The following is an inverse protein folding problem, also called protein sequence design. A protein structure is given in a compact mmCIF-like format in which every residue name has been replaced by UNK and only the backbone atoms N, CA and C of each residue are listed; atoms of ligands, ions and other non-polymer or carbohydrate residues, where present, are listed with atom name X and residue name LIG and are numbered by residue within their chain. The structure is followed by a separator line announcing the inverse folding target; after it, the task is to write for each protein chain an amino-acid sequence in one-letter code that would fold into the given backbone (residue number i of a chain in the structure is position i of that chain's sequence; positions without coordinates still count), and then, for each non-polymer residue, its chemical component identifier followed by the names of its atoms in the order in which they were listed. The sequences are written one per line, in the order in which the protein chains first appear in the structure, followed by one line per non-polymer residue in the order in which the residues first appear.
data_IF_343455580669
#
_entry.id   IF_343455580669
#
_cell.length_a   1.000
_cell.length_b   1.000
_cell.length_c   1.000
_cell.angle_alpha   90.00
_cell.angle_beta   90.00
_cell.angle_gamma   90.00
#
_symmetry.space_group_name_H-M   'P 1'
#
loop_
_entity.id
_entity.type
_entity.pdbx_description
1 polymer ?
#
# COMPACT_ATOMS: atom_id res chain seq x y z
N UNK A 1 14.48 -2.06 -11.73
CA UNK A 1 13.03 -1.08 -10.41
C UNK A 1 13.47 0.12 -9.75
N UNK A 2 12.81 0.95 -9.64
CA UNK A 2 13.20 2.04 -8.37
C UNK A 2 11.76 1.48 -7.59
N UNK A 3 12.32 1.26 -6.24
CA UNK A 3 11.40 1.12 -5.15
C UNK A 3 11.82 2.37 -4.44
N UNK A 4 11.09 3.03 -3.85
CA UNK A 4 11.21 4.58 -2.18
C UNK A 4 9.78 3.85 -1.56
N UNK A 5 10.79 3.91 -0.37
CA UNK A 5 10.24 3.83 0.99
C UNK A 5 9.92 5.20 1.59
N UNK A 6 8.92 6.26 1.77
CA UNK A 6 8.63 7.63 1.56
C UNK A 6 8.30 7.57 3.11
N UNK A 7 8.93 7.96 4.56
CA UNK A 7 8.21 8.54 5.43
C UNK A 7 7.24 9.78 5.17
N UNK A 8 6.20 10.00 5.83
CA UNK A 8 5.25 11.07 5.54
C UNK A 8 4.42 10.96 6.47
N UNK A 9 3.38 12.24 6.79
CA UNK A 9 2.68 12.51 8.22
C UNK A 9 3.00 12.41 8.88
N UNK A 10 1.62 12.80 10.63
CA UNK A 10 2.40 12.71 11.82
C UNK A 10 2.23 12.13 11.83
N UNK A 11 1.17 10.30 11.96
CA UNK A 11 0.70 9.43 12.19
C UNK A 11 2.40 8.52 11.89
N UNK A 12 3.11 9.03 11.60
CA UNK A 12 4.47 7.68 10.72
C UNK A 12 4.66 7.02 9.64
N UNK A 13 2.95 7.26 8.62
CA UNK A 13 3.08 7.00 7.60
C UNK A 13 4.12 6.50 7.24
N UNK A 14 3.80 5.33 6.19
CA UNK A 14 4.74 5.66 4.58
C UNK A 14 3.95 5.68 3.75
N UNK A 15 4.09 6.50 2.46
CA UNK A 15 4.01 6.64 1.10
C UNK A 15 5.47 5.52 0.54
N UNK A 16 4.71 4.53 -0.65
CA UNK A 16 5.86 4.25 -1.87
C UNK A 16 5.70 4.07 -3.38
N UNK A 17 7.13 4.76 -3.52
CA UNK A 17 6.99 4.94 -4.93
C UNK A 17 7.65 3.46 -5.70
N UNK A 18 6.69 3.01 -6.85
CA UNK A 18 7.37 1.92 -7.36
C UNK A 18 7.41 2.48 -8.80
N UNK A 19 8.68 2.28 -9.44
CA UNK A 19 8.77 2.58 -11.05
C UNK A 19 9.76 2.04 -11.68
N UNK A 20 9.46 1.93 -12.95
CA UNK A 20 10.07 1.10 -14.01
C UNK A 20 10.99 2.50 -14.66
N UNK A 21 12.43 2.01 -14.67
CA UNK A 21 13.43 2.51 -15.11
C UNK A 21 13.70 2.73 -16.86
N UNK A 22 13.23 2.22 -17.22
CA UNK A 22 13.14 1.89 -18.80
C UNK A 22 11.78 2.72 -19.23
N UNK A 23 10.61 2.72 -18.66
CA UNK A 23 9.72 3.18 -19.26
C UNK A 23 9.31 4.34 -18.64
N UNK A 24 10.02 4.96 -17.49
CA UNK A 24 9.51 6.05 -16.52
C UNK A 24 8.56 6.08 -15.65
N UNK A 25 7.40 5.15 -16.08
CA UNK A 25 6.21 4.92 -15.20
C UNK A 25 6.42 4.47 -14.03
N UNK A 26 5.89 5.34 -13.30
CA UNK A 26 5.53 5.28 -11.64
C UNK A 26 4.17 4.80 -11.53
N UNK A 27 4.33 4.44 -9.71
CA UNK A 27 2.79 4.29 -9.03
C UNK A 27 3.42 5.05 -7.73
N UNK A 28 2.36 5.31 -7.18
CA UNK A 28 2.60 6.23 -5.82
C UNK A 28 1.34 5.06 -4.89
N UNK A 29 1.79 4.74 -4.10
CA UNK A 29 0.93 3.86 -3.06
C UNK A 29 0.58 4.96 -1.76
N UNK A 30 -0.52 4.53 -1.55
CA UNK A 30 -1.02 5.50 -0.25
C UNK A 30 -0.48 6.94 0.09
N UNK A 31 -0.85 7.97 -1.10
CA UNK A 31 -0.51 9.57 -0.82
C UNK A 31 -1.20 10.25 0.18
N UNK A 32 -1.48 9.91 1.42
CA UNK A 32 -1.93 10.56 2.38
C UNK A 32 -1.55 11.94 2.69
N UNK A 33 -0.09 12.07 2.72
CA UNK A 33 0.16 13.35 3.14
C UNK A 33 1.63 13.98 2.05
N UNK A 34 2.11 15.25 2.35
CA UNK A 34 3.34 15.79 1.75
C UNK A 34 3.12 15.40 0.21
N UNK A 35 2.32 15.46 -0.23
CA UNK A 35 2.63 15.02 -1.51
C UNK A 35 3.86 15.93 -2.56
N UNK A 36 3.95 16.81 -1.74
CA UNK A 36 5.16 17.71 -2.94
C UNK A 36 6.39 16.60 -2.46
N UNK A 37 6.72 16.18 -1.37
CA UNK A 37 7.98 15.23 -1.24
C UNK A 37 7.85 14.33 -1.70
N UNK A 38 6.78 13.32 -2.56
CA UNK A 38 6.80 12.26 -3.01
C UNK A 38 6.90 13.02 -4.46
N UNK A 39 6.13 14.09 -5.10
CA UNK A 39 6.55 14.40 -6.24
C UNK A 39 8.11 14.76 -6.51
N UNK A 40 8.80 15.66 -5.46
CA UNK A 40 10.39 15.98 -5.55
C UNK A 40 10.87 14.65 -5.88
N UNK A 41 10.36 13.28 -5.30
CA UNK A 41 11.41 12.54 -5.45
C UNK A 41 11.20 11.53 -6.77
N UNK A 42 9.94 11.58 -7.26
CA UNK A 42 9.85 11.98 -8.37
C UNK A 42 10.22 12.13 -9.84
N UNK A 43 10.06 13.41 -9.49
CA UNK A 43 11.27 14.25 -10.56
C UNK A 43 12.40 14.29 -10.55
N UNK A 44 13.28 13.87 -9.92
CA UNK A 44 14.69 13.26 -8.95
C UNK A 44 14.60 12.69 -9.71
N UNK A 45 14.22 11.38 -10.13
CA UNK A 45 14.17 10.15 -10.52
C UNK A 45 13.74 10.52 -12.38
N UNK A 46 12.87 11.64 -12.96
CA UNK A 46 12.70 11.68 -14.20
C UNK A 46 11.63 10.51 -14.20
N UNK A 47 10.61 10.90 -13.63
CA UNK A 47 9.57 9.81 -13.31
C UNK A 47 8.12 10.75 -13.48
N UNK A 48 7.09 9.28 -14.34
CA UNK A 48 5.85 10.07 -14.72
C UNK A 48 4.81 8.84 -14.12
N UNK A 49 4.36 9.30 -12.81
CA UNK A 49 3.35 9.04 -12.19
C UNK A 49 2.26 8.72 -12.93
N UNK A 50 1.67 7.39 -13.07
CA UNK A 50 0.60 7.24 -13.88
C UNK A 50 -0.59 6.71 -13.37
N UNK A 51 -0.32 5.92 -12.12
CA UNK A 51 -1.08 5.63 -11.07
C UNK A 51 -0.92 5.87 -9.91
N UNK A 52 -2.59 5.50 -8.96
CA UNK A 52 -1.78 5.80 -7.54
C UNK A 52 -2.80 4.39 -6.94
N UNK A 53 -2.36 3.85 -6.36
CA UNK A 53 -2.26 2.52 -5.35
C UNK A 53 -2.85 2.45 -4.25
N UNK A 54 -3.76 2.22 -3.79
CA UNK A 54 -4.42 2.69 -2.61
C UNK A 54 -4.32 1.32 -1.79
N UNK A 55 -3.97 0.79 -0.78
CA UNK A 55 -4.02 -0.33 0.29
C UNK A 55 -5.49 -0.42 1.11
N UNK A 56 -5.95 0.67 1.65
CA UNK A 56 -7.31 0.87 2.39
C UNK A 56 -7.59 2.37 2.22
N UNK A 57 -8.94 2.69 2.91
CA UNK A 57 -9.81 3.87 2.37
C UNK A 57 -9.92 4.44 3.80
N UNK A 58 -8.77 4.02 4.77
CA UNK A 58 -8.32 5.13 6.54
C UNK A 58 -7.77 6.75 5.73
N UNK A 59 -8.31 7.82 6.39
CA UNK A 59 -8.30 9.14 5.89
C UNK A 59 -6.78 10.08 5.90
N UNK A 60 -5.74 8.93 6.61
CA UNK A 60 -4.09 9.04 6.68
C UNK A 60 -3.80 8.50 5.50
N UNK A 61 -4.14 7.50 4.88
CA UNK A 61 -3.78 6.70 3.51
C UNK A 61 -4.27 7.52 2.68
N UNK A 62 -5.23 8.44 2.57
CA UNK A 62 -5.91 8.80 1.37
C UNK A 62 -5.93 10.23 1.33
N UNK A 63 -5.97 11.00 2.22
CA UNK A 63 -6.40 12.22 2.37
C UNK A 63 -6.08 13.51 1.20
N UNK A 64 -4.54 13.06 0.94
CA UNK A 64 -4.04 13.79 -0.74
C UNK A 64 -3.98 12.95 -2.18
N UNK A 65 -5.16 12.06 -2.02
CA UNK A 65 -5.06 11.35 -3.17
C UNK A 65 -6.06 11.83 -4.05
N UNK A 66 -6.82 13.19 -3.99
CA UNK A 66 -7.08 13.80 -4.43
C UNK A 66 -6.28 14.71 -5.52
N UNK A 67 -5.42 15.17 -4.66
CA UNK A 67 -4.46 16.38 -4.90
C UNK A 67 -3.40 16.28 -5.65
N UNK A 68 -3.02 14.21 -5.39
CA UNK A 68 -2.09 13.73 -6.42
C UNK A 68 -2.87 13.25 -7.34
N UNK A 69 -3.67 12.90 -7.21
CA UNK A 69 -4.69 12.37 -8.99
C UNK A 69 -4.70 13.64 -9.83
N UNK A 70 -4.99 15.12 -9.69
CA UNK A 70 -5.49 16.13 -9.99
C UNK A 70 -4.01 16.24 -10.60
N UNK A 71 -2.91 16.65 -9.93
CA UNK A 71 -1.55 16.96 -10.30
C UNK A 71 -0.41 15.99 -11.42
N UNK A 72 -1.20 14.85 -11.69
CA UNK A 72 -0.32 14.04 -11.82
C UNK A 72 -1.54 13.46 -13.29
N UNK A 73 -2.45 13.30 -13.28
CA UNK A 73 -3.38 12.84 -13.93
C UNK A 73 -3.60 11.22 -14.09
N UNK A 74 -3.56 10.74 -12.81
CA UNK A 74 -3.07 9.32 -12.65
C UNK A 74 -4.29 9.05 -12.35
N UNK A 75 -4.33 7.33 -12.22
CA UNK A 75 -5.32 6.69 -12.35
C UNK A 75 -5.50 5.91 -10.79
N UNK A 76 -6.75 6.06 -9.86
CA UNK A 76 -6.33 5.29 -9.06
C UNK A 76 -7.21 3.85 -8.68
N UNK A 77 -6.30 3.43 -7.96
CA UNK A 77 -7.01 2.13 -8.06
C UNK A 77 -7.20 1.88 -6.69
N UNK A 78 -8.02 1.17 -6.38
CA UNK A 78 -8.63 1.03 -4.70
C UNK A 78 -9.49 -0.58 -4.94
N UNK A 79 -9.27 -1.16 -3.79
CA UNK A 79 -10.39 -2.49 -3.76
C UNK A 79 -12.06 -2.14 -3.86
N UNK A 80 -12.88 -3.13 -4.26
CA UNK A 80 -14.51 -2.26 -4.47
C UNK A 80 -14.79 -1.73 -3.16
N UNK A 81 -14.86 -2.28 -1.79
CA UNK A 81 -15.43 -2.09 -0.99
C UNK A 81 -14.95 -0.98 0.03
N UNK A 82 -13.52 -0.68 -0.85
CA UNK A 82 -13.16 1.15 -0.53
C UNK A 82 -13.73 2.16 -1.29
N UNK A 83 -14.11 1.57 -2.47
CA UNK A 83 -14.72 2.66 -3.79
C UNK A 83 -15.55 3.97 -2.95
N UNK A 84 -16.47 3.56 -2.44
CA UNK A 84 -17.44 5.31 -2.08
C UNK A 84 -15.79 6.24 -1.44
N UNK A 85 -15.57 5.40 -0.67
CA UNK A 85 -14.39 6.70 0.31
C UNK A 85 -13.63 7.33 -0.80
N UNK A 86 -13.27 6.88 -1.79
CA UNK A 86 -12.50 7.70 -2.96
C UNK A 86 -13.37 8.88 -3.60
N UNK A 87 -14.59 7.83 -4.14
CA UNK A 87 -15.61 8.72 -4.92
C UNK A 87 -15.82 9.99 -3.68
N UNK A 88 -16.12 9.89 -2.80
CA UNK A 88 -16.17 11.11 -1.58
C UNK A 88 -15.14 12.02 -1.55
N UNK A 89 -13.66 11.56 -2.04
CA UNK A 89 -12.97 12.43 -2.54
C UNK A 89 -12.75 13.35 -3.59
N UNK A 90 -13.71 12.90 -4.43
CA UNK A 90 -13.84 13.76 -5.79
C UNK A 90 -12.76 13.49 -6.79
N UNK A 91 -12.81 11.90 -6.56
CA UNK A 91 -11.74 11.55 -7.80
C UNK A 91 -12.20 11.20 -8.95
N UNK A 92 -12.04 11.21 -9.91
CA UNK A 92 -12.81 11.38 -11.48
C UNK A 92 -12.15 10.28 -12.45
N UNK A 93 -11.10 9.61 -11.92
CA UNK A 93 -10.08 8.24 -12.63
C UNK A 93 -9.99 7.42 -11.48
N UNK A 94 -11.12 5.89 -11.19
CA UNK A 94 -10.96 5.28 -10.21
C UNK A 94 -10.87 3.64 -11.22
N UNK A 95 -10.51 3.31 -10.90
CA UNK A 95 -10.31 1.64 -10.98
C UNK A 95 -10.54 0.63 -9.91
N UNK A 96 -11.74 -0.20 -9.98
CA UNK A 96 -11.66 -1.46 -8.40
C UNK A 96 -10.55 -2.05 -9.44
N UNK A 97 -10.22 -3.03 -7.71
CA UNK A 97 -8.92 -4.45 -8.12
C UNK A 97 -9.78 -5.14 -6.79
N UNK A 98 -9.03 -6.18 -7.16
CA UNK A 98 -9.57 -7.81 -5.92
C UNK A 98 -8.41 -8.42 -6.06
N UNK A 99 -8.82 -9.26 -5.42
CA UNK A 99 -8.16 -10.97 -5.30
C UNK A 99 -7.39 -10.86 -6.59
N UNK A 100 -6.37 -11.18 -7.01
CA UNK A 100 -4.88 -11.69 -7.82
C UNK A 100 -4.71 -10.67 -9.12
N UNK A 101 -5.59 -9.42 -8.72
CA UNK A 101 -5.54 -9.13 -9.84
C UNK A 101 -4.23 -8.38 -10.14
N UNK A 102 -3.69 -8.12 -11.45
CA UNK A 102 -2.47 -7.87 -11.89
C UNK A 102 -2.76 -5.85 -12.27
N UNK A 103 -1.89 -5.43 -12.07
CA UNK A 103 -1.36 -3.44 -12.08
C UNK A 103 0.13 -3.86 -12.60
N UNK A 104 0.39 -3.15 -14.06
CA UNK A 104 2.02 -3.09 -14.91
C UNK A 104 2.12 -1.63 -14.69
N UNK A 105 2.96 -1.43 -14.08
CA UNK A 105 3.72 0.05 -14.33
C UNK A 105 4.90 -0.41 -15.19
N UNK A 106 4.77 0.46 -16.29
CA UNK A 106 6.24 -0.19 -17.33
C UNK A 106 5.71 -1.68 -17.22
N UNK A 107 7.15 -2.27 -17.11
CA UNK A 107 7.27 -3.93 -17.22
C UNK A 107 7.22 -4.48 -15.81
N UNK A 108 6.99 -3.54 -14.68
CA UNK A 108 6.78 -4.45 -13.54
C UNK A 108 5.43 -4.40 -13.01
N UNK A 109 5.53 -5.60 -12.29
CA UNK A 109 3.91 -6.39 -12.23
C UNK A 109 3.73 -5.77 -10.78
N UNK A 110 2.41 -5.53 -9.93
CA UNK A 110 2.48 -5.19 -9.05
C UNK A 110 1.22 -6.33 -8.79
N UNK A 111 1.30 -7.21 -8.21
CA UNK A 111 -0.18 -8.66 -7.84
C UNK A 111 -0.35 -8.13 -6.32
N UNK A 112 -2.11 -7.97 -6.43
CA UNK A 112 -2.93 -7.54 -5.48
C UNK A 112 -3.26 -8.89 -4.92
N UNK A 113 -3.58 -8.84 -3.37
CA UNK A 113 -3.66 -9.69 -2.30
C UNK A 113 -4.60 -9.16 -1.71
N UNK A 114 -5.91 -9.31 -1.71
CA UNK A 114 -6.91 -9.03 -0.88
C UNK A 114 -6.76 -9.47 0.62
N UNK A 115 -7.12 -8.59 1.80
CA UNK A 115 -6.40 -8.88 3.32
C UNK A 115 -7.21 -7.91 3.54
N UNK A 116 -8.57 -8.56 3.61
CA UNK A 116 -9.18 -7.56 4.78
C UNK A 116 -9.05 -7.97 6.25
N UNK A 117 -9.73 -7.12 7.48
CA UNK A 117 -9.68 -7.39 9.02
C UNK A 117 -9.39 -5.82 9.57
N UNK A 118 -8.58 -5.04 8.73
CA UNK A 118 -8.21 -3.74 9.29
C UNK A 118 -9.60 -3.00 8.78
N UNK A 119 -9.57 -2.97 7.33
CA UNK A 119 -10.67 -2.79 7.06
C UNK A 119 -11.00 -3.70 5.71
N UNK A 120 -12.36 -3.26 5.57
CA UNK A 120 -12.75 -4.45 4.85
C UNK A 120 -12.27 -4.54 3.32
N UNK A 121 -11.90 -3.27 2.84
CA UNK A 121 -11.58 -3.06 1.72
C UNK A 121 -9.76 -2.94 1.45
N UNK A 122 -8.81 -3.52 2.76
CA UNK A 122 -7.86 -4.02 2.80
C UNK A 122 -6.40 -4.88 1.57
N UNK A 123 -6.14 -4.27 1.04
CA UNK A 123 -5.28 -4.90 0.40
C UNK A 123 -3.83 -4.71 0.48
N UNK A 124 -2.92 -5.93 0.03
CA UNK A 124 -1.21 -6.26 -0.08
C UNK A 124 -0.96 -5.69 -1.00
N UNK A 125 0.04 -5.42 -1.78
CA UNK A 125 0.59 -5.24 -3.57
C UNK A 125 1.93 -5.88 -2.97
N UNK A 126 1.99 -6.87 -3.77
CA UNK A 126 3.13 -7.52 -3.88
C UNK A 126 4.07 -7.07 -5.43
N UNK A 127 5.48 -6.73 -5.21
CA UNK A 127 5.98 -6.68 -6.16
C UNK A 127 7.35 -7.22 -6.32
N UNK A 128 8.11 -7.43 -7.47
CA UNK A 128 8.61 -8.77 -6.90
C UNK A 128 9.06 -9.22 -5.81
N UNK A 129 10.05 -9.30 -4.80
CA UNK A 129 10.40 -10.04 -3.67
C UNK A 129 9.59 -9.14 -2.65
N UNK A 130 8.89 -7.67 -2.79
CA UNK A 130 8.72 -6.70 -2.01
C UNK A 130 7.36 -6.68 -1.50
N UNK A 131 6.52 -6.76 -0.30
CA UNK A 131 5.25 -6.65 -0.07
C UNK A 131 4.70 -5.26 0.74
N UNK A 132 4.05 -4.72 0.23
CA UNK A 132 3.48 -3.64 0.71
C UNK A 132 2.03 -3.52 1.37
N UNK A 133 2.08 -4.12 2.83
CA UNK A 133 1.02 -4.22 3.51
C UNK A 133 -0.03 -3.63 4.03
N UNK A 134 0.40 -2.38 3.79
CA UNK A 134 -0.62 -1.13 4.29
C UNK A 134 -0.40 -1.45 5.80
N UNK A 135 -1.93 -1.03 6.40
CA UNK A 135 -2.22 -1.92 7.99
C UNK A 135 -2.95 -3.09 7.96
N UNK A 136 -2.65 -3.85 7.40
CA UNK A 136 -2.37 -5.44 7.17
C UNK A 136 -1.47 -5.90 8.24
N UNK A 137 -0.50 -5.80 8.19
CA UNK A 137 0.72 -6.19 8.91
C UNK A 137 1.68 -4.73 8.98
N UNK A 138 1.96 -4.66 10.09
CA UNK A 138 3.72 -3.97 10.47
C UNK A 138 4.45 -4.84 11.42
N UNK A 139 5.77 -4.48 11.26
CA UNK A 139 6.68 -4.73 12.07
C UNK A 139 6.49 -5.74 13.24
N UNK A 140 6.41 -6.58 13.64
CA UNK A 140 6.04 -7.44 14.83
C UNK A 140 4.84 -6.96 15.18
N UNK A 141 3.57 -6.69 14.68
CA UNK A 141 2.18 -6.31 14.89
C UNK A 141 1.67 -6.34 13.90
N UNK A 142 0.12 -5.52 14.33
CA UNK A 142 -1.03 -5.89 13.01
C UNK A 142 -1.71 -4.37 13.19
N UNK A 143 -2.47 -3.94 11.78
CA UNK A 143 -3.36 -3.12 12.04
C UNK A 143 -4.77 -3.65 13.03
N UNK A 144 -4.85 -2.13 13.96
CA UNK A 144 -6.05 -2.28 14.45
C UNK A 144 -7.29 -2.62 14.03
N UNK A 145 -8.18 -3.47 14.92
CA UNK A 145 -9.49 -4.14 13.87
C UNK A 145 -10.57 -3.32 14.52
N UNK A 146 -10.20 -2.39 15.32
CA UNK A 146 -11.69 -1.79 16.63
C UNK A 146 -12.36 -0.96 15.75
N UNK A 147 -11.65 -0.26 14.82
CA UNK A 147 -12.41 0.44 14.06
C UNK A 147 -13.63 0.15 13.11
N UNK A 148 -14.84 1.17 12.61
CA UNK A 148 -15.59 0.43 11.55
C UNK A 148 -15.26 -0.52 10.53
N UNK A 149 -15.70 -1.41 10.40
CA UNK A 149 -15.71 -2.31 9.52
C UNK A 149 -14.17 -3.41 9.62
N UNK A 150 -13.38 -3.14 10.72
CA UNK A 150 -12.53 -4.13 11.24
C UNK A 150 -12.69 -5.26 12.27
N UNK A 151 -12.29 -6.47 11.45
CA UNK A 151 -12.67 -7.74 12.16
C UNK A 151 -11.88 -8.38 12.67
N UNK A 152 -11.20 -8.93 13.96
CA UNK A 152 -10.00 -9.61 14.33
C UNK A 152 -10.14 -11.16 13.85
N UNK A 153 -10.75 -11.85 13.24
CA UNK A 153 -11.30 -13.01 13.03
C UNK A 153 -10.62 -12.91 11.14
N UNK A 154 -10.83 -11.96 10.88
CA UNK A 154 -10.88 -11.60 9.32
C UNK A 154 -9.09 -10.98 9.04
N UNK A 155 -8.56 -10.60 9.83
CA UNK A 155 -7.53 -10.25 9.48
C UNK A 155 -6.68 -11.48 10.34
N UNK A 156 -7.01 -12.60 10.77
CA UNK A 156 -6.13 -13.44 11.31
C UNK A 156 -6.31 -14.67 10.08
N UNK A 157 -7.32 -14.46 9.45
CA UNK A 157 -7.20 -15.44 7.60
C UNK A 157 -6.09 -14.68 6.83
N UNK A 158 -6.17 -12.96 7.08
CA UNK A 158 -5.24 -12.66 6.37
C UNK A 158 -4.22 -12.74 6.71
N UNK A 159 -3.79 -12.95 7.37
CA UNK A 159 -1.96 -13.05 8.26
C UNK A 159 -1.80 -14.30 7.78
N UNK A 160 -3.06 -15.47 8.00
CA UNK A 160 -2.36 -16.81 7.60
C UNK A 160 -2.29 -17.30 5.96
N UNK A 161 -2.60 -16.32 5.31
CA UNK A 161 -2.46 -16.20 3.77
C UNK A 161 -0.99 -15.48 3.82
N UNK A 162 -0.66 -14.67 4.11
CA UNK A 162 0.62 -13.62 4.53
C UNK A 162 1.70 -14.49 4.70
N UNK A 163 1.23 -15.27 5.30
CA UNK A 163 2.36 -16.71 6.48
C UNK A 163 2.85 -17.69 5.24
N UNK A 164 2.35 -18.00 3.96
CA UNK A 164 2.30 -19.11 3.17
C UNK A 164 3.14 -18.61 2.12
N UNK A 165 3.41 -16.93 2.33
CA UNK A 165 4.45 -16.19 1.41
C UNK A 165 5.94 -16.96 1.13
N UNK A 166 6.63 -17.10 0.37
CA UNK A 166 7.95 -17.13 0.38
C UNK A 166 8.72 -16.29 1.78
N UNK A 167 9.68 -16.99 2.37
CA UNK A 167 10.26 -16.32 3.51
C UNK A 167 11.35 -15.44 3.18
N UNK A 168 11.78 -15.07 2.08
CA UNK A 168 12.42 -13.71 1.78
C UNK A 168 11.66 -12.97 1.12
N UNK A 169 10.45 -12.48 1.26
CA UNK A 169 10.18 -11.86 0.65
C UNK A 169 9.61 -10.69 1.74
N UNK A 170 10.16 -9.34 1.56
CA UNK A 170 10.26 -8.40 2.07
C UNK A 170 9.02 -7.27 2.61
N UNK A 171 8.68 -7.15 3.97
CA UNK A 171 7.87 -6.62 4.14
C UNK A 171 7.71 -4.96 4.79
N UNK A 172 6.38 -4.61 3.64
CA UNK A 172 6.86 -2.50 3.83
C UNK A 172 5.63 -2.24 4.50
N UNK A 173 5.42 -2.16 5.52
CA UNK A 173 4.20 -1.72 5.90
C UNK A 173 3.31 -0.39 5.84
N UNK A 174 2.31 0.25 6.14
CA UNK A 174 2.04 1.75 6.34
C UNK A 174 2.23 2.48 7.51
N UNK A 175 3.08 1.84 8.35
CA UNK A 175 3.66 3.10 9.25
C UNK A 175 4.97 2.18 9.87
N UNK A 176 5.37 3.13 10.55
CA UNK A 176 6.65 2.97 11.07
C UNK A 176 6.55 2.86 12.32
N UNK A 177 5.82 1.78 13.15
CA UNK A 177 5.64 1.46 14.07
C UNK A 177 6.51 0.50 14.65
N UNK A 178 7.17 -0.49 14.64
CA UNK A 178 7.84 -0.96 14.14
C UNK A 178 9.30 -0.88 14.68
N UNK A 179 9.98 -1.85 15.40
CA UNK A 179 11.51 -2.15 15.43
C UNK A 179 12.49 -1.33 14.59
N UNK A 180 12.02 -1.06 13.19
CA UNK A 180 12.87 -1.22 12.11
C UNK A 180 11.59 -0.78 11.33
N UNK A 181 11.78 -0.11 9.85
CA UNK A 181 10.87 0.59 9.31
C UNK A 181 10.49 -0.33 8.02
N UNK A 182 11.29 -1.46 8.10
CA UNK A 182 10.89 -2.72 6.89
C UNK A 182 11.33 -4.04 7.58
N UNK A 183 10.58 -4.98 7.35
CA UNK A 183 11.27 -6.53 7.66
C UNK A 183 10.82 -7.81 6.67
N UNK A 184 10.76 -9.18 6.89
CA UNK A 184 10.24 -9.78 6.10
C UNK A 184 9.89 -10.69 6.60
N UNK A 185 9.17 -11.74 5.33
CA UNK A 185 7.95 -13.22 6.12
C UNK A 185 8.28 -13.75 7.13
N UNK A 186 9.74 -13.91 7.10
CA UNK A 186 10.61 -14.86 8.02
C UNK A 186 10.67 -14.29 9.04
N UNK A 187 10.98 -13.21 9.39
CA UNK A 187 11.13 -12.44 10.39
C UNK A 187 9.87 -11.99 11.43
N UNK A 188 8.58 -12.29 10.65
CA UNK A 188 7.42 -11.54 10.59
C UNK A 188 6.78 -12.91 11.70
N UNK A 189 6.85 -13.97 10.83
CA UNK A 189 6.60 -15.87 11.43
C UNK A 189 7.28 -16.08 12.84
N UNK A 190 8.30 -15.83 13.02
CA UNK A 190 9.19 -15.57 14.30
C UNK A 190 9.14 -14.86 15.14
N UNK A 191 8.62 -13.38 15.46
CA UNK A 191 8.93 -12.53 16.00
C UNK A 191 7.16 -11.71 16.14
N UNK A 192 6.53 -11.72 15.02
CA UNK A 192 5.13 -11.36 15.14
C UNK A 192 3.97 -11.96 16.28
N UNK A 193 3.73 -11.99 17.21
CA UNK A 193 2.80 -12.62 18.28
C UNK A 193 1.53 -13.25 17.09
N UNK A 194 0.97 -11.91 16.43
CA UNK A 194 -0.28 -12.60 15.33
C UNK A 194 0.34 -13.40 14.14
N UNK A 195 1.42 -13.57 14.20
CA UNK A 195 1.60 -14.67 12.48
C UNK A 195 2.55 -15.77 13.38
N UNK A 196 2.65 -16.40 14.71
CA UNK A 196 2.95 -17.47 15.38
C UNK A 196 1.89 -18.85 14.84
#
# INVERSE_FOLDING_TARGET
MIFEQIPIGPMQNFSYLIADEESKEAAVVDPGWEIKKISEIAKKHDLNIKFILITHSHYDHIDKVKEMADATGAVVYVHKEDLDEIKNKGVDKIKTIGENDEIYVGKIKVKVLHTPGHSPGSVCYLVENKLITGDTLFVENIGRTDLPGGDPRVIAESLKKLKKLDEKIEVYPGHDYGSVPHSSIAHEKKYNLHMK
#
